data_IF_057289445978
#
_entry.id   IF_057289445978
#
_cell.length_a   1.000
_cell.length_b   1.000
_cell.length_c   1.000
_cell.angle_alpha   90.00
_cell.angle_beta   90.00
_cell.angle_gamma   90.00
#
_symmetry.space_group_name_H-M   'P 1'
#
loop_
_entity.id
_entity.type
_entity.pdbx_description
1 polymer ?
#
# COMPACT_ATOMS: atom_id res chain seq x y z
N UNK A 1 -0.52 45.07 -27.91
CA UNK A 1 -0.13 44.38 -26.91
C UNK A 1 -1.32 43.72 -25.73
N UNK A 2 -1.92 44.74 -25.09
CA UNK A 2 -2.71 44.41 -24.00
C UNK A 2 -3.62 42.67 -24.15
N UNK A 3 -4.00 42.66 -25.17
CA UNK A 3 -5.08 41.01 -25.95
C UNK A 3 -3.53 40.16 -25.49
N UNK A 4 -2.57 40.57 -26.19
CA UNK A 4 -1.43 38.90 -26.01
C UNK A 4 -0.78 39.15 -24.51
N UNK A 5 -0.96 40.02 -23.78
CA UNK A 5 -0.39 39.35 -22.73
C UNK A 5 -1.52 38.79 -21.90
N UNK A 6 -3.21 38.96 -21.81
CA UNK A 6 -4.07 38.38 -21.38
C UNK A 6 -3.84 36.67 -21.98
N UNK A 7 -3.81 36.28 -23.33
CA UNK A 7 -3.83 35.27 -24.21
C UNK A 7 -2.82 34.92 -23.36
N UNK A 8 -1.91 34.98 -23.19
CA UNK A 8 -0.12 34.27 -22.47
C UNK A 8 -1.03 33.92 -21.27
N UNK A 9 -0.90 34.42 -20.56
CA UNK A 9 -1.15 34.91 -18.84
C UNK A 9 -2.60 33.44 -18.86
N UNK A 10 -3.63 33.26 -19.50
CA UNK A 10 -4.62 32.29 -19.71
C UNK A 10 -4.27 31.19 -19.74
N UNK A 11 -3.60 30.95 -21.21
CA UNK A 11 -1.85 29.68 -21.67
C UNK A 11 -1.46 29.36 -20.26
N UNK A 12 -0.78 30.32 -19.86
CA UNK A 12 0.13 29.70 -18.49
C UNK A 12 -0.32 29.24 -17.10
N UNK A 13 -1.64 30.24 -16.95
CA UNK A 13 -2.72 29.42 -16.19
C UNK A 13 -3.12 27.97 -15.61
N UNK A 14 -3.54 27.80 -17.11
CA UNK A 14 -4.17 26.73 -17.98
C UNK A 14 -3.05 25.01 -17.90
N UNK A 15 -1.81 25.43 -18.46
CA UNK A 15 -0.80 24.85 -18.11
C UNK A 15 -0.42 24.23 -16.66
N UNK A 16 -0.32 25.31 -15.88
CA UNK A 16 -0.32 25.26 -14.68
C UNK A 16 -1.36 23.98 -13.84
N UNK A 17 -2.71 24.97 -14.30
CA UNK A 17 -3.72 23.72 -13.72
C UNK A 17 -3.57 22.50 -14.23
N UNK A 18 -3.26 21.86 -15.40
CA UNK A 18 -3.11 20.53 -16.26
C UNK A 18 -1.66 19.84 -15.32
N UNK A 19 -0.88 20.94 -14.75
CA UNK A 19 -0.28 20.03 -14.18
C UNK A 19 0.02 19.56 -12.98
N UNK A 20 -1.60 19.91 -12.06
CA UNK A 20 -1.58 20.12 -10.62
C UNK A 20 -2.65 19.01 -10.32
N UNK A 21 -2.63 18.01 -11.95
CA UNK A 21 -3.32 16.70 -12.03
C UNK A 21 -2.41 15.65 -11.49
N UNK A 22 -1.77 15.60 -10.02
CA UNK A 22 -1.05 14.24 -9.50
C UNK A 22 -2.19 13.21 -10.41
N UNK A 23 -1.49 12.64 -11.32
CA UNK A 23 -1.62 10.98 -11.36
C UNK A 23 -1.74 10.36 -10.12
N UNK A 24 -3.13 10.04 -9.62
CA UNK A 24 -3.06 9.38 -9.16
C UNK A 24 -3.47 7.82 -9.27
N UNK A 25 -2.07 7.22 -8.95
CA UNK A 25 -2.62 5.58 -9.47
C UNK A 25 -4.27 5.15 -9.40
N UNK A 26 -4.19 4.80 -10.76
CA UNK A 26 -5.81 4.37 -10.67
C UNK A 26 -5.88 2.76 -9.66
N UNK A 27 -5.14 2.37 -9.54
CA UNK A 27 -5.06 1.08 -8.50
C UNK A 27 -5.25 1.41 -7.24
N UNK A 28 -5.83 0.19 -6.32
CA UNK A 28 -6.03 0.63 -4.73
C UNK A 28 -5.35 -0.71 -4.08
N UNK A 29 -5.05 -0.90 -3.21
CA UNK A 29 -4.50 -1.54 -2.23
C UNK A 29 -4.88 -2.83 -2.32
N UNK A 30 -6.46 -2.85 -2.39
CA UNK A 30 -7.28 -3.74 -2.83
C UNK A 30 -6.59 -4.76 -4.16
N UNK A 31 -6.77 -3.31 -4.97
CA UNK A 31 -6.53 -4.44 -6.27
C UNK A 31 -5.10 -4.72 -6.75
N UNK A 32 -4.38 -4.18 -6.05
CA UNK A 32 -2.67 -4.64 -5.74
C UNK A 32 -2.29 -6.21 -5.18
N UNK A 33 -3.38 -6.14 -4.00
CA UNK A 33 -3.41 -7.37 -3.10
C UNK A 33 -3.94 -8.67 -4.14
N UNK A 34 -4.95 -8.39 -4.89
CA UNK A 34 -5.58 -9.45 -5.46
C UNK A 34 -4.86 -9.73 -6.78
N UNK A 35 -4.07 -8.20 -7.29
CA UNK A 35 -2.90 -9.10 -8.53
C UNK A 35 -2.06 -10.08 -7.79
N UNK A 36 -1.44 -9.43 -6.69
CA UNK A 36 -0.04 -10.63 -6.15
C UNK A 36 -0.82 -11.79 -5.42
N UNK A 37 -1.89 -11.71 -5.17
CA UNK A 37 -2.49 -12.97 -4.75
C UNK A 37 -2.67 -14.01 -5.57
N UNK A 38 -3.00 -13.42 -7.16
CA UNK A 38 -3.46 -14.37 -8.02
C UNK A 38 -2.09 -15.14 -8.77
N UNK A 39 -1.40 -14.10 -8.62
CA UNK A 39 0.26 -14.24 -9.77
C UNK A 39 0.85 -15.13 -8.71
N UNK A 40 0.80 -15.34 -7.49
CA UNK A 40 1.58 -15.98 -7.01
C UNK A 40 0.85 -17.16 -6.31
N UNK A 41 -0.30 -17.60 -6.95
CA UNK A 41 -1.08 -18.58 -6.64
C UNK A 41 -1.52 -19.04 -5.36
N UNK A 42 -1.74 -17.92 -4.23
CA UNK A 42 -1.72 -18.30 -3.19
C UNK A 42 -3.12 -18.85 -2.54
N UNK A 43 -2.64 -19.38 -1.83
CA UNK A 43 -4.16 -20.38 -1.99
C UNK A 43 -4.52 -20.96 -0.47
N UNK A 44 -3.95 -20.75 0.30
CA UNK A 44 -4.20 -21.18 2.09
C UNK A 44 -4.07 -20.15 2.52
N UNK A 45 -5.15 -18.73 2.44
CA UNK A 45 -5.19 -17.79 3.12
C UNK A 45 -6.21 -17.24 2.71
N UNK A 46 -6.28 -15.28 3.37
CA UNK A 46 -7.68 -14.61 2.57
C UNK A 46 -6.34 -12.96 2.24
N UNK A 47 -7.81 -12.42 1.20
CA UNK A 47 -7.14 -11.16 1.86
C UNK A 47 -7.87 -10.06 2.58
N UNK A 48 -7.72 -9.95 2.98
CA UNK A 48 -8.10 -8.49 4.12
C UNK A 48 -8.07 -7.43 3.80
N UNK A 49 -8.76 -6.30 3.67
CA UNK A 49 -9.06 -5.00 2.58
C UNK A 49 -9.87 -3.97 3.59
N UNK A 50 -9.45 -2.66 4.24
CA UNK A 50 -10.24 -1.76 4.32
C UNK A 50 -11.75 -1.15 3.66
N UNK A 51 -11.10 -1.38 2.58
CA UNK A 51 -11.76 -0.86 1.15
C UNK A 51 -12.87 -2.10 1.04
N UNK A 52 -13.17 -3.15 1.81
CA UNK A 52 -14.48 -4.03 1.95
C UNK A 52 -15.35 -3.49 2.58
N UNK A 53 -16.70 -3.86 2.33
CA UNK A 53 -17.69 -3.16 3.21
C UNK A 53 -16.91 -3.83 4.40
N UNK A 54 -18.03 -3.38 5.30
CA UNK A 54 -17.74 -3.19 7.25
C UNK A 54 -18.58 -4.32 7.41
N UNK A 55 -19.46 -5.21 7.16
CA UNK A 55 -19.89 -6.24 6.99
C UNK A 55 -19.52 -7.31 6.86
N UNK A 56 -18.33 -7.53 5.85
CA UNK A 56 -17.94 -7.97 4.70
C UNK A 56 -16.96 -8.72 5.86
N UNK A 57 -16.46 -10.39 6.31
CA UNK A 57 -16.09 -11.07 6.73
C UNK A 57 -14.26 -10.97 6.58
N UNK A 58 -13.78 -10.23 5.41
CA UNK A 58 -12.51 -9.92 5.21
C UNK A 58 -12.18 -8.35 5.42
N UNK A 59 -12.87 -7.75 5.63
CA UNK A 59 -12.81 -6.19 6.39
C UNK A 59 -11.59 -6.45 7.28
N UNK A 60 -10.36 -4.87 6.61
CA UNK A 60 -9.88 -5.00 7.63
C UNK A 60 -10.42 -4.00 9.05
N UNK A 61 -10.39 -5.03 10.54
CA UNK A 61 -10.74 -4.43 11.68
C UNK A 61 -9.69 -3.65 12.16
N UNK A 62 -10.19 -2.80 13.07
CA UNK A 62 -9.26 -1.66 13.76
C UNK A 62 -8.12 -2.95 14.72
N UNK A 63 -8.36 -3.97 14.92
CA UNK A 63 -7.71 -4.86 15.85
C UNK A 63 -6.74 -5.81 14.77
N UNK A 64 -6.93 -5.79 13.73
CA UNK A 64 -6.06 -6.16 12.11
C UNK A 64 -5.05 -4.82 12.24
N UNK A 65 -5.50 -3.17 12.25
CA UNK A 65 -4.65 -2.19 11.88
C UNK A 65 -3.43 -2.24 13.17
N UNK A 66 -3.82 -2.43 13.86
CA UNK A 66 -3.14 -3.02 15.80
C UNK A 66 -2.06 -3.52 15.57
N UNK A 67 -2.45 -4.76 14.75
CA UNK A 67 -1.78 -6.09 14.56
C UNK A 67 -0.60 -5.81 13.68
N UNK A 68 -1.07 -5.14 12.70
CA UNK A 68 0.04 -4.69 11.56
C UNK A 68 1.08 -3.40 11.93
N UNK A 69 0.08 -2.34 12.47
CA UNK A 69 1.10 -0.90 12.69
C UNK A 69 1.09 -0.81 14.15
N UNK A 70 0.74 -1.54 15.16
CA UNK A 70 0.67 -1.50 16.71
C UNK A 70 -0.22 -0.63 17.14
N UNK A 71 -0.07 -0.49 18.74
CA UNK A 71 -1.06 0.02 19.43
C UNK A 71 -1.99 1.06 18.74
N UNK A 72 -0.83 2.22 18.72
CA UNK A 72 -2.05 3.37 18.32
C UNK A 72 -1.65 3.54 16.63
N UNK A 73 -2.55 2.44 16.51
CA UNK A 73 -3.07 2.46 14.96
C UNK A 73 -3.60 3.71 14.48
N UNK A 74 -4.58 3.93 14.76
CA UNK A 74 -5.19 5.37 14.83
C UNK A 74 -4.57 6.33 14.49
N UNK A 75 -3.72 6.55 14.96
CA UNK A 75 -2.42 7.94 14.57
C UNK A 75 -2.37 8.06 13.23
N UNK A 76 -2.44 6.78 12.22
CA UNK A 76 -1.78 7.24 11.13
C UNK A 76 -3.33 7.12 10.23
N UNK A 77 -3.67 8.90 10.17
CA UNK A 77 -5.00 9.43 9.72
C UNK A 77 -4.23 9.89 8.30
N UNK A 78 -3.05 9.46 7.82
CA UNK A 78 -2.47 9.54 6.26
C UNK A 78 -3.01 8.25 5.61
N UNK A 79 -3.05 7.28 6.25
CA UNK A 79 -3.36 5.91 5.59
C UNK A 79 -5.00 6.08 5.06
N UNK A 80 -4.59 5.65 3.58
CA UNK A 80 -5.73 6.35 2.66
C UNK A 80 -6.66 4.76 2.76
N UNK A 81 -5.68 3.57 2.35
CA UNK A 81 -6.07 2.18 2.55
C UNK A 81 -4.95 1.35 3.03
N UNK A 82 -5.35 -0.09 3.55
CA UNK A 82 -4.82 -0.72 3.77
C UNK A 82 -5.05 -2.21 3.42
N UNK A 83 -4.36 -3.29 2.58
CA UNK A 83 -4.99 -4.54 2.27
C UNK A 83 -3.87 -5.48 2.49
N UNK A 84 -3.96 -6.36 2.79
CA UNK A 84 -2.75 -7.97 3.34
C UNK A 84 -3.51 -8.91 2.76
N UNK A 85 -2.70 -10.28 2.71
CA UNK A 85 -3.06 -11.40 2.43
C UNK A 85 -2.62 -11.84 4.10
N UNK A 86 -3.24 -12.93 4.39
CA UNK A 86 -2.96 -13.26 5.95
C UNK A 86 -3.19 -14.94 5.51
N UNK A 87 -2.18 -15.86 5.09
CA UNK A 87 -2.26 -17.13 5.31
C UNK A 87 -2.46 -17.62 6.90
N UNK A 88 -3.36 -18.78 6.54
CA UNK A 88 -4.24 -19.54 7.50
C UNK A 88 -2.97 -20.50 7.80
N UNK A 89 -2.46 -21.30 7.10
CA UNK A 89 -1.04 -21.94 7.46
C UNK A 89 -0.44 -21.63 8.54
N UNK A 90 -0.07 -21.97 9.35
CA UNK A 90 0.86 -21.96 10.54
C UNK A 90 2.32 -22.36 10.25
N UNK A 91 2.41 -23.07 9.07
CA UNK A 91 3.72 -23.45 8.47
C UNK A 91 4.68 -22.96 7.56
N UNK A 92 3.67 -22.09 6.22
CA UNK A 92 4.12 -21.38 5.03
C UNK A 92 4.45 -19.90 5.71
N UNK A 93 3.72 -19.46 6.55
CA UNK A 93 3.34 -17.88 7.58
C UNK A 93 3.77 -16.68 6.83
N UNK A 94 3.06 -17.41 5.34
CA UNK A 94 3.33 -16.17 4.03
C UNK A 94 2.43 -15.12 4.40
N UNK A 95 2.66 -13.76 4.27
CA UNK A 95 2.26 -12.75 4.70
C UNK A 95 2.48 -11.17 3.95
N UNK A 96 1.76 -10.95 3.56
CA UNK A 96 2.26 -9.46 2.78
C UNK A 96 1.19 -8.39 3.57
N UNK A 97 2.00 -7.36 3.41
CA UNK A 97 0.64 -6.05 3.51
C UNK A 97 1.09 -4.90 2.45
N UNK A 98 -0.14 -4.43 1.84
CA UNK A 98 0.15 -2.52 1.09
C UNK A 98 -0.56 -2.10 1.74
N UNK A 99 -0.35 -0.78 2.08
CA UNK A 99 -0.21 0.50 2.45
C UNK A 99 -0.49 1.78 1.90
N UNK A 100 -1.74 2.67 1.38
CA UNK A 100 -1.50 3.41 0.46
C UNK A 100 -1.55 4.65 1.39
N UNK A 101 -0.29 5.82 1.34
CA UNK A 101 -0.88 7.00 2.09
C UNK A 101 -0.83 8.26 1.07
N UNK A 102 -1.37 9.09 2.02
CA UNK A 102 -2.28 10.28 1.31
C UNK A 102 -0.91 10.93 0.60
N UNK A 103 0.13 11.07 1.21
CA UNK A 103 1.32 11.66 0.85
C UNK A 103 2.76 11.08 1.18
N UNK A 104 3.60 11.20 0.18
CA UNK A 104 5.14 10.30 0.34
C UNK A 104 5.99 10.66 1.47
N UNK A 105 5.82 12.08 1.91
CA UNK A 105 6.46 12.45 2.95
C UNK A 105 6.43 11.76 4.37
N UNK A 106 4.73 10.68 4.45
CA UNK A 106 4.94 9.90 5.35
C UNK A 106 5.22 8.61 5.43
N UNK A 107 5.79 8.17 3.99
CA UNK A 107 6.74 7.06 3.85
C UNK A 107 7.45 6.65 4.74
N UNK A 108 8.54 7.12 4.88
CA UNK A 108 9.26 6.79 6.45
C UNK A 108 9.00 6.43 7.14
N UNK A 109 8.16 6.88 8.10
CA UNK A 109 7.53 6.43 9.00
C UNK A 109 6.69 5.30 8.76
N UNK A 110 5.66 4.51 7.81
CA UNK A 110 5.25 3.73 7.76
C UNK A 110 5.91 2.91 7.23
N UNK A 111 7.09 2.68 6.76
CA UNK A 111 8.15 1.63 6.93
C UNK A 111 9.56 1.29 7.87
N UNK A 112 9.11 2.08 9.00
CA UNK A 112 9.61 1.87 9.95
C UNK A 112 9.03 1.22 10.55
N UNK A 113 7.20 1.64 10.62
CA UNK A 113 6.44 0.28 11.14
C UNK A 113 6.70 -0.95 10.89
N UNK A 114 6.91 -0.81 9.45
CA UNK A 114 6.76 -2.16 8.99
C UNK A 114 8.42 -3.22 8.98
N UNK A 115 9.44 -2.12 9.32
CA UNK A 115 10.70 -3.20 9.75
C UNK A 115 10.61 -3.43 11.06
N UNK A 116 9.92 -3.02 11.89
CA UNK A 116 9.39 -3.59 13.40
C UNK A 116 9.14 -4.77 13.30
N UNK A 117 7.99 -4.67 12.60
CA UNK A 117 7.44 -6.22 12.11
C UNK A 117 8.09 -7.32 11.27
N UNK A 118 8.97 -6.68 10.62
CA UNK A 118 9.87 -7.69 10.13
C UNK A 118 10.96 -8.28 11.44
N UNK A 119 11.47 -7.62 11.79
CA UNK A 119 12.26 -7.79 13.24
C UNK A 119 11.29 -8.85 13.73
N UNK A 120 10.62 -9.08 14.25
CA UNK A 120 9.76 -9.80 15.27
C UNK A 120 9.22 -11.25 14.29
N UNK A 121 9.35 -11.08 12.60
CA UNK A 121 9.38 -12.86 11.89
C UNK A 121 10.53 -13.63 11.86
N UNK A 122 11.01 -13.78 13.18
CA UNK A 122 12.79 -14.68 13.24
C UNK A 122 12.25 -15.96 12.27
N UNK A 123 13.10 -16.56 11.27
CA UNK A 123 13.32 -17.55 10.39
C UNK A 123 12.61 -17.50 9.17
N UNK A 124 12.03 -16.30 8.84
CA UNK A 124 11.41 -16.07 7.48
C UNK A 124 11.85 -14.55 6.59
N UNK A 125 12.15 -15.25 5.74
CA UNK A 125 12.42 -14.27 4.53
C UNK A 125 11.00 -12.94 4.55
N UNK A 126 11.86 -11.88 5.08
CA UNK A 126 11.09 -10.29 5.08
C UNK A 126 11.67 -9.57 4.01
N UNK A 127 10.37 -8.66 3.42
CA UNK A 127 10.99 -7.30 2.54
C UNK A 127 10.03 -6.21 3.16
N UNK A 128 10.64 -5.65 3.27
CA UNK A 128 10.16 -3.74 3.16
C UNK A 128 10.41 -2.89 2.01
N UNK A 129 9.17 -2.18 1.49
CA UNK A 129 9.21 -1.51 0.09
C UNK A 129 8.64 -0.67 0.30
N UNK A 130 8.85 0.70 -0.82
CA UNK A 130 7.72 1.07 -1.18
C UNK A 130 8.07 2.01 -2.91
N UNK A 131 6.84 2.50 -3.39
CA UNK A 131 6.49 2.31 -4.83
C UNK A 131 5.59 3.90 -5.10
N UNK A 132 5.94 4.72 -5.29
CA UNK A 132 4.82 5.68 -5.50
C UNK A 132 4.21 6.03 -4.12
N UNK A 133 2.58 5.91 -3.76
CA UNK A 133 1.81 6.11 -2.91
C UNK A 133 1.92 4.99 -1.94
N UNK A 134 2.50 3.88 -2.19
CA UNK A 134 2.62 2.53 -1.04
C UNK A 134 3.72 1.99 -0.77
N UNK A 135 3.54 1.83 0.24
CA UNK A 135 4.53 0.71 1.65
C UNK A 135 3.99 -0.34 1.31
N UNK A 136 5.42 -1.23 1.91
CA UNK A 136 4.13 -2.60 1.54
C UNK A 136 5.45 -3.31 2.52
N UNK A 137 5.04 -4.59 2.84
CA UNK A 137 5.56 -5.74 3.70
C UNK A 137 5.13 -6.70 3.21
N UNK A 138 6.35 -7.96 2.97
CA UNK A 138 6.14 -9.41 2.72
C UNK A 138 6.90 -10.25 3.75
N UNK A 139 6.73 -11.06 3.30
CA UNK A 139 6.79 -12.19 4.30
C UNK A 139 6.85 -13.57 3.74
N UNK A 140 7.21 -14.46 3.95
CA UNK A 140 7.68 -15.67 3.31
C UNK A 140 8.84 -16.62 2.50
N UNK A 141 8.74 -17.57 1.54
CA UNK A 141 9.99 -18.36 0.58
C UNK A 141 9.53 -17.21 -0.24
N UNK A 142 9.06 -16.41 -1.15
CA UNK A 142 8.97 -16.00 -1.93
C UNK A 142 9.39 -14.58 -1.49
N UNK A 143 9.64 -14.17 -0.66
CA UNK A 143 9.42 -12.11 -0.57
C UNK A 143 10.04 -11.42 -1.00
N UNK A 144 11.18 -11.95 -1.59
CA UNK A 144 11.89 -11.01 -2.54
C UNK A 144 11.33 -10.70 -3.99
N UNK A 145 11.00 -12.08 -4.31
CA UNK A 145 10.22 -11.93 -5.89
C UNK A 145 8.81 -11.01 -5.89
N UNK A 146 7.99 -11.26 -4.81
CA UNK A 146 7.03 -10.60 -4.57
C UNK A 146 7.13 -9.12 -4.18
N UNK A 147 7.76 -8.95 -3.50
CA UNK A 147 8.58 -7.63 -3.54
C UNK A 147 9.36 -6.88 -5.17
N UNK A 148 9.70 -7.41 -5.62
CA UNK A 148 10.43 -6.97 -7.13
C UNK A 148 8.65 -6.93 -8.08
N UNK A 149 7.95 -7.72 -8.23
CA UNK A 149 6.98 -8.25 -8.53
C UNK A 149 6.05 -6.61 -8.39
N UNK A 150 5.81 -6.71 -6.83
CA UNK A 150 4.87 -5.30 -6.39
C UNK A 150 5.60 -3.62 -6.87
N UNK A 151 7.05 -3.55 -7.31
CA UNK A 151 7.46 -2.50 -7.47
C UNK A 151 7.39 -1.88 -9.01
N UNK A 152 7.26 -3.65 -9.64
CA UNK A 152 6.73 -3.17 -11.11
C UNK A 152 5.03 -2.98 -11.65
N UNK A 153 4.31 -3.05 -10.76
CA UNK A 153 3.06 -3.45 -10.74
C UNK A 153 2.28 -1.93 -10.33
N UNK A 154 2.96 -1.72 -9.18
CA UNK A 154 2.63 -0.15 -8.79
C UNK A 154 3.43 0.85 -9.71
#
# INVERSE_FOLDING_TARGET
>A
MRKCIRVFLCVTILVLILGLTSCESGISALEIAKGVSDHFNFKYGAIYSDEYDKLNEFCFSQEMKRYILGENAEKYTYIKSISGYFSRDMVSGDEFVIIEICDRSYRAEIMAVLYRRAAIKLDTDTRVGCQGNFVFFVCGNEAERISEYLKELI
#
